data_IF_283972440336
#
_entry.id   IF_283972440336
#
_cell.length_a   1.000
_cell.length_b   1.000
_cell.length_c   1.000
_cell.angle_alpha   90.00
_cell.angle_beta   90.00
_cell.angle_gamma   90.00
#
_symmetry.space_group_name_H-M   'P 1'
#
loop_
_entity.id
_entity.type
_entity.pdbx_description
1 polymer ?
#
# COMPACT_ATOMS: atom_id res chain seq x y z
N UNK A 1 -33.66 -2.55 -9.60
CA UNK A 1 -33.20 -2.44 -8.11
C UNK A 1 -31.48 -2.92 -8.71
N UNK A 2 -30.81 -1.75 -8.38
CA UNK A 2 -29.54 -1.95 -9.44
C UNK A 2 -28.80 -2.75 -8.96
N UNK A 3 -28.11 -3.57 -10.08
CA UNK A 3 -27.01 -4.43 -10.18
C UNK A 3 -25.63 -3.99 -9.33
N UNK A 4 -25.55 -4.91 -8.63
CA UNK A 4 -23.96 -5.04 -7.70
C UNK A 4 -22.79 -5.51 -8.97
N UNK A 5 -22.32 -4.32 -9.20
CA UNK A 5 -21.05 -4.15 -10.17
C UNK A 5 -19.61 -4.67 -9.65
N UNK A 6 -19.25 -6.22 -10.06
CA UNK A 6 -18.62 -6.76 -9.50
C UNK A 6 -16.99 -6.21 -8.80
N UNK A 7 -17.29 -6.21 -7.28
CA UNK A 7 -15.47 -6.35 -6.88
C UNK A 7 -15.20 -7.51 -6.55
N UNK A 8 -14.21 -7.37 -5.82
CA UNK A 8 -13.15 -8.77 -5.58
C UNK A 8 -14.20 -9.01 -4.47
N UNK A 9 -14.30 -10.36 -3.60
CA UNK A 9 -15.60 -10.97 -2.78
C UNK A 9 -14.74 -10.45 -1.73
N UNK A 10 -15.36 -9.65 -0.94
CA UNK A 10 -14.70 -8.98 0.48
C UNK A 10 -14.62 -6.90 0.72
N UNK A 11 -14.63 -6.48 -0.41
CA UNK A 11 -14.65 -4.86 -0.48
C UNK A 11 -16.14 -4.87 0.20
N UNK A 12 -15.98 -3.97 0.89
CA UNK A 12 -16.86 -3.18 2.20
C UNK A 12 -17.60 -1.98 1.14
N UNK A 13 -16.66 -1.16 0.84
CA UNK A 13 -16.95 -0.42 -0.28
C UNK A 13 -16.97 -0.73 -1.58
N UNK A 14 -17.55 0.06 -2.44
CA UNK A 14 -17.63 -0.25 -4.10
C UNK A 14 -16.31 0.55 -4.34
N UNK A 15 -16.12 -0.06 -5.56
CA UNK A 15 -15.00 0.66 -6.69
C UNK A 15 -15.12 2.08 -6.83
N UNK A 16 -13.80 2.40 -6.57
CA UNK A 16 -13.72 4.19 -6.95
C UNK A 16 -14.68 4.48 -6.14
N UNK A 17 -14.43 4.44 -4.92
CA UNK A 17 -15.57 5.07 -4.07
C UNK A 17 -14.62 6.60 -3.32
N UNK A 18 -13.36 6.84 -3.42
CA UNK A 18 -12.34 7.77 -2.76
C UNK A 18 -11.46 8.63 -3.61
N UNK A 19 -11.63 9.81 -3.19
CA UNK A 19 -10.87 10.89 -4.13
C UNK A 19 -9.27 10.78 -3.71
N UNK A 20 -9.16 10.33 -1.96
CA UNK A 20 -7.86 9.95 -1.67
C UNK A 20 -8.15 8.86 -1.04
N UNK A 21 -6.66 8.04 -1.08
CA UNK A 21 -6.14 6.92 0.00
C UNK A 21 -5.04 7.07 0.50
N UNK A 22 -5.06 7.22 1.85
CA UNK A 22 -3.90 7.02 2.69
C UNK A 22 -3.92 5.60 3.03
N UNK A 23 -2.50 4.97 2.57
CA UNK A 23 -1.86 3.07 3.10
C UNK A 23 -0.93 3.39 4.14
N UNK A 24 -1.00 2.76 5.34
CA UNK A 24 -0.16 2.62 6.35
C UNK A 24 -0.30 1.80 6.88
N UNK A 25 0.21 0.76 6.32
CA UNK A 25 -0.02 -0.61 6.47
C UNK A 25 1.43 -1.18 7.86
N UNK A 26 0.64 -2.11 8.41
CA UNK A 26 1.34 -2.60 9.33
C UNK A 26 3.01 -3.04 8.97
N UNK A 27 4.39 -2.49 9.31
CA UNK A 27 5.34 -2.89 8.79
C UNK A 27 6.37 -3.30 9.69
N UNK A 28 7.80 -3.78 8.89
CA UNK A 28 8.67 -4.29 10.04
C UNK A 28 9.03 -3.30 11.07
N UNK A 29 8.83 -1.97 10.99
CA UNK A 29 9.44 -0.96 12.02
C UNK A 29 10.84 -1.17 11.74
N UNK A 30 11.51 -1.13 10.57
CA UNK A 30 12.87 -1.24 11.39
C UNK A 30 13.40 0.12 11.25
N UNK A 31 12.90 1.27 10.83
CA UNK A 31 13.32 2.65 10.81
C UNK A 31 13.17 3.56 11.84
N UNK A 32 12.36 2.93 12.97
CA UNK A 32 12.05 3.24 14.45
C UNK A 32 13.24 4.01 15.05
N UNK A 33 13.03 4.81 15.79
CA UNK A 33 14.51 5.57 16.66
C UNK A 33 13.71 5.76 18.23
N UNK A 34 14.67 5.71 18.69
CA UNK A 34 15.86 5.37 19.51
C UNK A 34 15.30 3.93 19.19
N UNK A 35 16.27 2.70 19.15
CA UNK A 35 16.03 1.25 19.25
C UNK A 35 16.85 0.92 20.10
N UNK A 36 16.80 0.17 21.39
CA UNK A 36 17.51 -0.33 22.38
C UNK A 36 17.83 -2.15 21.90
N UNK A 37 16.66 -3.03 21.31
CA UNK A 37 17.14 -4.32 20.92
C UNK A 37 15.87 -4.54 19.78
N UNK A 38 16.38 -5.28 18.59
CA UNK A 38 15.39 -5.60 17.71
C UNK A 38 15.42 -6.79 17.06
N UNK A 39 14.64 -7.41 17.31
CA UNK A 39 14.26 -8.80 17.02
C UNK A 39 13.44 -8.76 15.49
N UNK A 40 13.87 -9.21 14.11
CA UNK A 40 12.83 -8.81 13.50
C UNK A 40 13.47 -10.03 12.52
N UNK A 41 12.30 -11.04 12.75
CA UNK A 41 12.47 -12.74 11.90
C UNK A 41 12.57 -12.67 10.54
N UNK A 42 12.86 -13.42 9.61
CA UNK A 42 12.62 -13.35 8.09
C UNK A 42 11.34 -13.84 7.48
N UNK A 43 10.61 -14.46 8.60
CA UNK A 43 9.42 -14.90 8.33
C UNK A 43 8.11 -14.48 8.62
N UNK A 44 8.07 -12.96 9.71
CA UNK A 44 7.43 -12.12 9.87
C UNK A 44 7.89 -10.84 8.70
N UNK A 45 8.70 -10.45 8.45
CA UNK A 45 8.89 -10.41 7.45
C UNK A 45 8.26 -10.24 5.92
N UNK A 46 8.16 -11.79 5.39
CA UNK A 46 7.61 -11.85 4.56
C UNK A 46 6.40 -12.13 4.17
N UNK A 47 5.76 -12.00 5.92
CA UNK A 47 3.88 -12.23 6.14
C UNK A 47 3.92 -10.30 5.42
N UNK A 48 4.39 -9.72 6.26
CA UNK A 48 4.16 -8.20 5.73
C UNK A 48 4.43 -7.58 4.81
N UNK A 49 5.27 -8.41 4.04
CA UNK A 49 5.27 -7.86 2.78
C UNK A 49 4.16 -7.76 2.25
N UNK A 50 4.25 -9.82 2.00
CA UNK A 50 2.78 -10.27 1.35
C UNK A 50 1.23 -9.77 1.91
N UNK A 51 1.05 -8.90 2.83
CA UNK A 51 -0.13 -8.18 3.26
C UNK A 51 -0.28 -6.94 2.97
N UNK A 52 1.38 -6.53 2.78
CA UNK A 52 1.46 -4.70 2.27
C UNK A 52 0.86 -4.58 0.64
N UNK A 53 1.18 -5.54 -0.05
CA UNK A 53 0.71 -6.13 -1.63
C UNK A 53 -0.87 -6.02 -1.46
N UNK A 54 -1.54 -7.08 -0.52
CA UNK A 54 -2.81 -7.24 -0.48
C UNK A 54 -3.49 -5.92 -0.30
N UNK A 55 -3.20 -5.10 0.84
CA UNK A 55 -3.69 -3.59 1.15
C UNK A 55 -3.78 -3.01 -0.21
N UNK A 56 -2.30 -2.77 -1.06
CA UNK A 56 -2.00 -1.89 -2.15
C UNK A 56 -3.15 -2.26 -2.93
N UNK A 57 -3.38 -3.33 -3.35
CA UNK A 57 -4.26 -3.87 -4.46
C UNK A 57 -5.94 -3.39 -3.52
N UNK A 58 -5.84 -3.42 -2.36
CA UNK A 58 -7.26 -3.06 -2.10
C UNK A 58 -8.02 -1.62 -2.19
N UNK A 59 -6.72 -0.82 -1.82
CA UNK A 59 -6.39 0.60 -2.02
C UNK A 59 -6.59 1.03 -3.47
N UNK A 60 -5.81 1.00 -4.07
CA UNK A 60 -6.10 0.59 -6.00
C UNK A 60 -7.71 0.51 -6.51
N UNK A 61 -8.16 -0.34 -6.19
CA UNK A 61 -9.19 -0.74 -6.34
C UNK A 61 -10.56 0.57 -5.45
N UNK A 62 -10.32 0.52 -4.29
CA UNK A 62 -11.09 1.94 -4.14
C UNK A 62 -10.89 3.28 -4.43
N UNK A 63 -9.78 3.68 -5.01
CA UNK A 63 -9.42 5.14 -5.62
C UNK A 63 -10.28 5.20 -7.05
N UNK A 64 -10.45 6.45 -6.95
CA UNK A 64 -11.23 7.00 -8.31
C UNK A 64 -10.13 7.36 -9.11
N UNK A 65 -10.76 7.33 -10.66
CA UNK A 65 -10.08 8.12 -11.79
C UNK A 65 -9.90 9.43 -11.14
N UNK A 66 -8.17 9.88 -11.38
CA UNK A 66 -8.05 11.04 -11.10
C UNK A 66 -7.77 11.41 -9.33
N UNK A 67 -7.91 10.21 -8.57
CA UNK A 67 -7.44 10.13 -6.98
C UNK A 67 -6.08 9.89 -6.78
N UNK A 68 -5.69 10.17 -5.86
CA UNK A 68 -4.20 10.20 -5.19
C UNK A 68 -4.08 9.18 -4.37
N UNK A 69 -2.90 8.10 -4.18
CA UNK A 69 -3.07 7.26 -3.42
C UNK A 69 -1.57 7.10 -2.60
N UNK A 70 -1.64 7.43 -1.54
CA UNK A 70 -0.29 7.70 -0.82
C UNK A 70 0.38 6.17 0.04
N UNK A 71 1.19 5.62 0.09
CA UNK A 71 1.83 4.50 0.73
C UNK A 71 3.16 4.90 1.77
N UNK A 72 2.90 4.94 2.68
CA UNK A 72 3.56 4.92 3.85
C UNK A 72 4.02 4.00 4.62
N UNK A 73 6.12 3.93 4.76
CA UNK A 73 6.16 2.63 5.74
C UNK A 73 6.69 3.23 6.89
N UNK A 74 6.89 2.61 8.05
CA UNK A 74 7.84 3.30 9.11
C UNK A 74 9.39 2.09 9.09
N UNK A 75 9.58 1.60 7.81
CA UNK A 75 10.72 0.69 7.76
C UNK A 75 11.87 1.06 6.62
N UNK A 76 12.89 0.52 6.56
CA UNK A 76 13.76 0.66 5.60
C UNK A 76 13.90 -0.66 4.99
N UNK A 77 13.48 -1.78 4.79
CA UNK A 77 13.42 -2.66 3.70
C UNK A 77 13.06 -2.62 2.55
N UNK A 78 13.66 -2.53 1.36
CA UNK A 78 13.42 -2.50 -0.06
C UNK A 78 12.39 -3.31 -0.03
N UNK A 79 12.01 -4.20 0.45
CA UNK A 79 10.85 -5.86 0.04
C UNK A 79 9.85 -5.03 0.26
N UNK A 80 9.86 -3.78 1.34
CA UNK A 80 8.53 -3.18 2.23
C UNK A 80 7.97 -1.88 1.03
N UNK A 81 9.39 -1.32 0.69
CA UNK A 81 9.28 -0.54 0.09
C UNK A 81 9.29 -0.32 -1.76
N UNK A 82 10.46 -0.09 -2.15
CA UNK A 82 10.65 0.20 -3.35
C UNK A 82 10.59 -1.30 -4.31
N UNK A 83 10.25 -2.36 -3.69
CA UNK A 83 10.05 -3.27 -4.09
C UNK A 83 8.35 -3.48 -4.32
N UNK A 84 7.43 -3.02 -3.69
CA UNK A 84 5.88 -3.04 -3.40
C UNK A 84 5.63 -1.68 -4.53
N UNK A 85 6.06 -0.39 -4.68
CA UNK A 85 5.94 0.62 -5.52
C UNK A 85 5.96 0.03 -7.11
N UNK A 86 7.16 -0.56 -7.28
CA UNK A 86 7.38 -1.14 -8.72
C UNK A 86 6.67 -2.63 -8.90
N UNK A 87 6.51 -3.20 -8.33
CA UNK A 87 5.21 -4.12 -8.35
C UNK A 87 3.49 -3.89 -9.06
N UNK A 88 3.37 -2.75 -7.88
CA UNK A 88 2.37 -2.13 -8.21
C UNK A 88 2.40 -1.41 -9.08
N UNK A 89 3.15 -0.74 -9.52
CA UNK A 89 3.29 0.44 -11.07
C UNK A 89 3.03 -0.94 -12.28
N UNK A 90 3.88 -1.75 -12.14
CA UNK A 90 3.86 -2.94 -13.03
C UNK A 90 2.43 -3.90 -13.29
N UNK A 91 1.75 -3.95 -11.33
CA UNK A 91 0.13 -4.41 -11.60
C UNK A 91 -1.12 -3.62 -12.47
N UNK A 92 -0.62 -2.21 -11.79
CA UNK A 92 -1.61 -1.38 -12.35
C UNK A 92 -1.11 -0.06 -13.00
N UNK A 93 -1.52 -0.69 -14.97
CA UNK A 93 -0.83 0.38 -15.65
C UNK A 93 -1.60 2.03 -15.41
N UNK A 94 -2.95 1.67 -15.14
CA UNK A 94 -3.30 3.06 -14.72
C UNK A 94 -2.67 4.32 -13.76
N UNK A 95 -1.80 3.75 -12.48
CA UNK A 95 -0.88 4.28 -11.79
C UNK A 95 0.22 5.14 -12.36
N UNK A 96 0.31 6.06 -11.82
CA UNK A 96 1.57 6.69 -12.17
C UNK A 96 2.02 7.51 -10.85
N UNK A 97 3.36 7.21 -10.64
CA UNK A 97 4.18 7.70 -9.78
C UNK A 97 4.52 9.28 -9.67
N UNK A 98 3.90 10.08 -8.66
CA UNK A 98 4.24 11.71 -8.80
C UNK A 98 5.50 12.13 -7.38
N UNK A 99 5.86 13.14 -7.62
CA UNK A 99 6.81 13.99 -6.63
C UNK A 99 5.94 13.76 -5.57
N UNK A 100 6.37 14.16 -4.25
CA UNK A 100 6.29 14.21 -3.17
C UNK A 100 6.84 15.54 -2.43
N UNK A 101 5.72 16.56 -2.37
CA UNK A 101 6.42 18.13 -2.04
C UNK A 101 5.88 18.23 -0.86
N UNK A 102 6.43 19.08 -0.17
CA UNK A 102 7.89 19.58 -0.27
C UNK A 102 9.17 18.48 -0.40
N UNK A 103 10.17 18.85 -0.95
CA UNK A 103 10.97 18.09 -1.26
C UNK A 103 12.18 18.37 -0.01
N UNK A 104 12.52 17.59 1.63
CA UNK A 104 12.95 17.97 2.42
C UNK A 104 14.62 17.36 2.02
#
# INVERSE_FOLDING_TARGET
>A
KKKKKGGPPGLLYPRASFDRVLLDPPCSALGLRPKLRQTADGQSLAWAVAYQRLFLWAAVHMLKVGGTLVYSTCTLTPAENETQVAETLHRFPCLRLVPALPRV
#
